data_IF_880390398569
#
_entry.id   IF_880390398569
#
_cell.length_a   1.000
_cell.length_b   1.000
_cell.length_c   1.000
_cell.angle_alpha   90.00
_cell.angle_beta   90.00
_cell.angle_gamma   90.00
#
_symmetry.space_group_name_H-M   'P 1'
#
loop_
_entity.id
_entity.type
_entity.pdbx_description
1 polymer ?
#
# COMPACT_ATOMS: atom_id res chain seq x y z
N UNK A 1 3.97 32.92 49.51
CA UNK A 1 4.46 32.72 48.16
C UNK A 1 3.94 31.32 47.91
N UNK A 2 2.59 30.94 46.89
CA UNK A 2 2.57 29.31 47.09
C UNK A 2 3.62 28.80 45.78
N UNK A 3 4.34 28.02 45.89
CA UNK A 3 4.55 27.02 45.20
C UNK A 3 4.05 26.14 44.02
N UNK A 4 4.23 26.46 43.20
CA UNK A 4 3.31 26.20 41.47
C UNK A 4 4.36 24.40 41.45
N UNK A 5 3.97 24.03 41.95
CA UNK A 5 4.45 22.11 41.53
C UNK A 5 3.81 22.24 40.06
N UNK A 6 4.93 22.22 39.14
CA UNK A 6 5.02 22.03 37.70
C UNK A 6 4.47 20.08 37.54
N UNK A 7 3.34 19.24 37.58
CA UNK A 7 3.33 18.46 37.31
C UNK A 7 4.23 17.32 36.20
N UNK A 8 5.16 16.93 36.68
CA UNK A 8 5.89 16.25 35.51
C UNK A 8 5.48 15.65 34.53
N UNK A 9 5.17 15.76 33.46
CA UNK A 9 4.55 15.02 32.40
C UNK A 9 5.56 13.62 32.02
N UNK A 10 4.92 12.87 32.93
CA UNK A 10 5.84 11.59 32.29
C UNK A 10 5.88 11.23 31.01
N UNK A 11 7.26 11.38 30.13
CA UNK A 11 7.24 11.40 29.08
C UNK A 11 6.64 10.27 28.46
N UNK A 12 6.10 10.65 27.47
CA UNK A 12 5.30 9.16 26.70
C UNK A 12 6.03 8.63 25.62
N UNK A 13 6.74 6.94 26.03
CA UNK A 13 7.30 6.49 25.55
C UNK A 13 7.00 6.46 24.06
N UNK A 14 7.68 6.39 23.26
CA UNK A 14 7.73 6.13 21.94
C UNK A 14 7.52 4.92 21.36
N UNK A 15 5.80 4.43 20.95
CA UNK A 15 5.84 3.34 20.37
C UNK A 15 6.85 2.67 19.47
N UNK A 16 7.62 1.84 19.27
CA UNK A 16 8.46 0.86 18.81
C UNK A 16 7.38 0.20 17.45
N UNK A 17 8.26 0.39 16.51
CA UNK A 17 7.14 -0.48 14.63
C UNK A 17 7.40 -1.68 15.06
N UNK A 18 5.99 -2.52 15.02
CA UNK A 18 6.32 -4.25 15.18
C UNK A 18 6.14 -4.99 14.59
N UNK A 19 6.45 -5.96 14.59
CA UNK A 19 7.00 -7.29 13.40
C UNK A 19 5.86 -7.22 12.30
N UNK A 20 4.65 -7.09 12.81
CA UNK A 20 3.29 -6.86 11.57
C UNK A 20 3.58 -5.88 11.21
N UNK A 21 4.49 -4.34 11.58
CA UNK A 21 4.52 -3.36 10.64
C UNK A 21 5.53 -3.42 9.55
N UNK A 22 6.68 -3.89 9.92
CA UNK A 22 7.48 -4.67 9.29
C UNK A 22 7.45 -5.30 8.16
N UNK A 23 6.67 -6.51 8.54
CA UNK A 23 6.21 -7.40 7.42
C UNK A 23 5.21 -6.65 6.39
N UNK A 24 4.29 -6.00 6.51
CA UNK A 24 3.27 -4.71 5.86
C UNK A 24 4.29 -4.16 5.27
N UNK A 25 5.14 -3.64 5.49
CA UNK A 25 6.29 -2.88 4.74
C UNK A 25 7.04 -3.51 3.78
N UNK A 26 7.33 -4.56 4.36
CA UNK A 26 8.18 -5.50 3.28
C UNK A 26 7.04 -5.91 1.92
N UNK A 27 5.69 -6.25 2.88
CA UNK A 27 5.20 -6.98 1.41
C UNK A 27 4.88 -5.87 0.37
N UNK A 28 4.35 -4.24 0.98
CA UNK A 28 4.05 -3.29 0.06
C UNK A 28 5.04 -3.21 -0.79
N UNK A 29 6.73 -3.13 -0.29
CA UNK A 29 7.95 -3.09 -1.15
C UNK A 29 7.79 -4.24 -2.32
N UNK A 30 7.20 -4.95 -2.09
CA UNK A 30 6.76 -6.11 -2.81
C UNK A 30 5.87 -6.14 -4.24
N UNK A 31 4.79 -5.56 -3.48
CA UNK A 31 3.85 -5.03 -4.74
C UNK A 31 4.50 -3.66 -5.52
N UNK A 32 5.33 -3.20 -4.92
CA UNK A 32 5.87 -1.67 -5.76
C UNK A 32 6.78 -2.67 -7.03
N UNK A 33 7.34 -3.67 -6.63
CA UNK A 33 8.53 -3.99 -7.26
C UNK A 33 7.53 -5.02 -8.62
N UNK A 34 6.74 -5.32 -8.29
CA UNK A 34 6.10 -5.97 -9.65
C UNK A 34 4.95 -5.09 -10.11
N UNK A 35 4.51 -4.28 -9.39
CA UNK A 35 3.48 -3.86 -10.24
C UNK A 35 4.40 -2.37 -10.63
N UNK A 36 4.30 -1.47 -10.05
CA UNK A 36 5.50 -0.13 -9.94
C UNK A 36 6.21 -0.22 -11.54
N UNK A 37 7.16 -0.90 -11.10
CA UNK A 37 8.13 -1.32 -11.52
C UNK A 37 7.78 -1.94 -13.14
N UNK A 38 7.33 -2.47 -13.41
CA UNK A 38 6.26 -3.44 -14.42
C UNK A 38 5.78 -2.31 -15.34
N UNK A 39 5.04 -1.28 -14.44
CA UNK A 39 3.88 -0.66 -15.46
C UNK A 39 4.81 0.36 -15.73
N UNK A 40 5.62 1.17 -15.05
CA UNK A 40 6.66 2.41 -15.56
C UNK A 40 7.64 1.91 -16.64
N UNK A 41 8.27 0.78 -16.55
CA UNK A 41 9.34 0.50 -17.37
C UNK A 41 8.81 -0.27 -18.53
N UNK A 42 7.79 -1.14 -18.66
CA UNK A 42 7.11 -1.61 -19.48
C UNK A 42 5.75 -1.81 -19.97
N UNK A 43 6.13 -0.40 -19.64
CA UNK A 43 3.86 -0.58 -20.29
C UNK A 43 2.82 -1.11 -20.79
N UNK A 44 3.50 -1.56 -21.97
CA UNK A 44 3.01 -2.06 -22.96
C UNK A 44 2.85 -3.85 -22.71
N UNK A 45 3.71 -4.39 -22.33
CA UNK A 45 3.54 -5.79 -21.65
C UNK A 45 2.86 -5.58 -20.18
N UNK A 46 2.94 -4.57 -19.76
CA UNK A 46 2.23 -4.78 -18.53
C UNK A 46 0.53 -4.26 -19.08
N UNK A 47 0.56 -3.45 -19.47
CA UNK A 47 -1.25 -3.37 -20.04
C UNK A 47 -1.75 -4.96 -20.81
N UNK A 48 -0.75 -5.56 -21.71
CA UNK A 48 -1.08 -6.45 -22.22
C UNK A 48 -1.04 -7.84 -21.57
N UNK A 49 -0.36 -8.27 -20.52
CA UNK A 49 -0.13 -9.04 -19.92
C UNK A 49 -0.15 -8.96 -18.18
N UNK A 50 -0.38 -8.15 -17.60
CA UNK A 50 -0.81 -8.44 -16.11
C UNK A 50 -2.20 -8.68 -15.57
N UNK A 51 -2.16 -9.87 -14.71
CA UNK A 51 -0.96 -10.13 -13.67
C UNK A 51 0.00 -11.42 -14.14
N UNK A 52 -0.29 -12.28 -15.13
CA UNK A 52 0.43 -13.07 -16.00
C UNK A 52 -0.74 -14.38 -15.75
N UNK A 53 -0.65 -14.98 -14.49
CA UNK A 53 -1.40 -16.27 -14.47
C UNK A 53 -2.61 -15.97 -13.96
N UNK A 54 -3.71 -14.53 -13.66
CA UNK A 54 -4.51 -14.60 -12.94
C UNK A 54 -5.45 -14.13 -14.03
N UNK A 55 -4.96 -13.80 -15.56
CA UNK A 55 -6.16 -13.25 -16.32
C UNK A 55 -4.64 -12.09 -16.74
N UNK A 56 -5.30 -10.95 -17.79
CA UNK A 56 -5.16 -10.07 -18.54
C UNK A 56 -6.32 -9.08 -18.13
N UNK A 57 -5.86 -8.63 -16.80
CA UNK A 57 -7.17 -7.72 -16.23
C UNK A 57 -6.89 -6.08 -17.10
N UNK A 58 -5.58 -5.36 -17.10
CA UNK A 58 -5.42 -4.08 -17.77
C UNK A 58 -6.12 -3.92 -18.93
N UNK A 59 -6.06 -4.82 -19.81
CA UNK A 59 -6.35 -5.29 -21.40
C UNK A 59 -7.84 -4.73 -21.26
N UNK A 60 -8.17 -5.49 -20.68
CA UNK A 60 -9.88 -5.89 -20.51
C UNK A 60 -10.19 -4.28 -20.28
N UNK A 61 -10.08 -3.50 -19.33
CA UNK A 61 -10.78 -2.38 -18.75
C UNK A 61 -10.45 -0.90 -19.70
N UNK A 62 -10.10 -1.61 -20.83
CA UNK A 62 -10.29 -0.17 -22.02
C UNK A 62 -9.12 -0.21 -22.87
N UNK A 63 -9.05 1.27 -24.00
CA UNK A 63 -7.68 1.07 -24.96
C UNK A 63 -6.76 1.44 -24.07
N UNK A 64 -5.26 0.86 -24.61
CA UNK A 64 -3.75 1.18 -24.00
C UNK A 64 -3.80 2.91 -24.19
N UNK A 65 -3.35 3.26 -22.61
CA UNK A 65 -2.99 4.82 -22.97
C UNK A 65 -0.86 4.90 -21.92
N UNK A 66 -0.35 4.47 -22.91
CA UNK A 66 0.73 4.45 -22.20
C UNK A 66 1.03 5.62 -21.41
N UNK A 67 0.59 6.60 -21.41
CA UNK A 67 0.93 8.18 -20.26
C UNK A 67 0.47 7.61 -19.13
N UNK A 68 -1.01 6.84 -19.46
CA UNK A 68 -2.06 6.68 -17.71
C UNK A 68 -0.97 5.45 -17.09
N UNK A 69 -0.59 4.28 -17.96
CA UNK A 69 -0.27 2.99 -17.58
C UNK A 69 1.14 3.70 -16.94
N UNK A 70 2.12 4.58 -17.48
CA UNK A 70 3.09 4.79 -16.80
C UNK A 70 2.99 5.78 -15.53
N UNK A 71 1.84 6.76 -15.70
CA UNK A 71 1.73 6.92 -14.24
C UNK A 71 1.33 6.56 -13.16
N UNK A 72 0.26 5.59 -13.35
CA UNK A 72 0.34 4.86 -12.77
C UNK A 72 1.47 3.80 -12.03
N UNK A 73 2.27 3.70 -12.76
CA UNK A 73 3.32 3.07 -12.19
C UNK A 73 4.49 3.89 -11.40
N UNK A 74 4.64 5.29 -11.57
CA UNK A 74 5.20 6.40 -11.05
C UNK A 74 4.63 6.52 -10.19
N UNK A 75 3.53 6.86 -9.25
CA UNK A 75 2.63 6.58 -8.42
C UNK A 75 3.19 5.74 -7.48
N UNK A 76 2.88 4.34 -7.75
CA UNK A 76 3.82 3.12 -6.98
C UNK A 76 4.96 3.13 -6.43
N UNK A 77 5.74 3.79 -7.39
CA UNK A 77 7.23 3.88 -7.39
C UNK A 77 7.54 4.55 -6.04
N UNK A 78 7.02 5.87 -6.23
CA UNK A 78 7.07 7.27 -5.29
C UNK A 78 6.40 6.39 -3.77
N UNK A 79 5.54 5.89 -3.43
CA UNK A 79 4.74 5.37 -2.92
C UNK A 79 5.79 4.49 -2.07
N UNK A 80 6.57 3.53 -3.27
CA UNK A 80 7.46 2.36 -2.56
C UNK A 80 8.77 3.49 -2.52
N UNK A 81 9.46 4.46 -2.59
CA UNK A 81 10.63 5.24 -2.66
C UNK A 81 10.50 5.63 -0.73
N UNK A 82 8.81 5.89 -0.34
CA UNK A 82 8.40 6.57 1.18
C UNK A 82 8.32 5.30 2.02
N UNK A 83 7.75 3.87 1.25
CA UNK A 83 8.12 2.76 1.85
C UNK A 83 9.59 2.33 2.20
N UNK A 84 10.06 2.61 1.33
CA UNK A 84 12.42 2.17 1.70
C UNK A 84 12.28 2.97 2.53
N UNK A 85 12.11 4.43 2.80
CA UNK A 85 12.52 5.21 3.69
C UNK A 85 11.85 4.76 5.02
N UNK A 86 10.80 4.40 4.97
CA UNK A 86 9.97 4.01 6.38
C UNK A 86 10.80 2.34 6.88
N UNK A 87 11.21 2.12 6.25
CA UNK A 87 12.07 0.59 6.37
C UNK A 87 13.81 0.94 7.20
N UNK A 88 14.18 1.96 6.36
CA UNK A 88 15.31 2.39 7.00
C UNK A 88 15.30 3.50 8.26
N UNK A 89 14.72 4.01 8.15
CA UNK A 89 14.09 5.17 8.97
C UNK A 89 12.31 4.78 9.99
N UNK A 90 12.79 3.44 10.61
CA UNK A 90 11.63 3.05 11.45
C UNK A 90 10.80 3.87 12.09
N UNK A 91 9.97 4.54 11.71
CA UNK A 91 9.16 5.25 12.48
C UNK A 91 7.26 5.24 13.06
N UNK A 92 6.90 5.14 13.86
CA UNK A 92 5.55 5.09 13.98
C UNK A 92 4.48 5.76 13.35
N UNK A 93 4.90 7.19 13.19
CA UNK A 93 4.29 8.47 12.55
C UNK A 93 4.47 7.92 11.16
N UNK A 94 5.58 7.38 10.50
CA UNK A 94 6.19 7.25 9.39
C UNK A 94 5.17 6.06 8.51
N UNK A 95 4.98 4.87 9.64
CA UNK A 95 4.01 4.02 9.22
C UNK A 95 2.78 4.27 9.07
N UNK A 96 1.68 5.13 9.80
CA UNK A 96 0.67 5.58 10.06
C UNK A 96 0.50 6.36 8.52
N UNK A 97 1.74 7.31 8.42
CA UNK A 97 1.20 8.20 6.89
C UNK A 97 1.05 7.47 6.16
N UNK A 98 2.51 6.03 5.96
CA UNK A 98 2.32 5.25 4.70
C UNK A 98 0.67 4.22 4.21
N UNK A 99 0.77 3.80 6.06
CA UNK A 99 -0.64 3.12 5.86
C UNK A 99 -2.28 3.63 5.10
N UNK A 100 -1.82 5.22 5.37
CA UNK A 100 -3.46 6.10 5.58
C UNK A 100 -3.17 6.27 3.84
N UNK A 101 -1.83 6.47 3.33
CA UNK A 101 -1.87 6.82 1.99
C UNK A 101 -2.23 5.76 1.13
N UNK A 102 -1.39 4.16 1.33
CA UNK A 102 -1.97 3.09 1.40
C UNK A 102 -3.35 2.67 0.94
N UNK A 103 -3.81 2.90 2.37
CA UNK A 103 -5.18 2.86 2.41
C UNK A 103 -6.06 3.30 1.31
N UNK A 104 -5.98 4.83 1.34
CA UNK A 104 -6.57 5.64 0.46
C UNK A 104 -6.65 5.16 -0.31
N UNK A 105 -5.76 5.12 -1.84
CA UNK A 105 -4.95 4.59 -2.51
C UNK A 105 -5.92 3.36 -2.85
N UNK A 106 -5.74 2.50 -2.34
CA UNK A 106 -6.07 0.93 -2.45
C UNK A 106 -8.07 0.49 -2.18
N UNK A 107 -8.56 1.21 -1.23
CA UNK A 107 -10.23 1.58 -1.61
C UNK A 107 -10.65 2.48 -2.31
N UNK A 108 -9.88 3.37 -2.95
CA UNK A 108 -10.22 4.23 -4.12
C UNK A 108 -10.23 3.11 -5.27
N UNK A 109 -9.08 2.67 -5.46
CA UNK A 109 -8.57 2.01 -6.74
C UNK A 109 -9.33 0.40 -6.13
N UNK A 110 -9.76 -0.31 -5.74
CA UNK A 110 -11.05 -1.36 -5.03
C UNK A 110 -11.96 -0.84 -5.41
N UNK A 111 -12.82 0.38 -5.26
CA UNK A 111 -14.29 0.61 -5.27
C UNK A 111 -14.48 0.47 -7.09
N UNK A 112 -13.59 1.25 -7.51
CA UNK A 112 -13.55 1.59 -9.34
C UNK A 112 -13.87 -0.38 -9.56
N UNK A 113 -12.55 -1.16 -9.27
CA UNK A 113 -13.20 -2.66 -9.88
C UNK A 113 -14.13 -3.29 -9.67
N UNK A 114 -14.67 -3.36 -8.26
CA UNK A 114 -15.86 -3.82 -7.49
C UNK A 114 -17.12 -3.71 -8.60
N UNK A 115 -17.15 -2.24 -9.09
CA UNK A 115 -18.27 -1.67 -10.11
C UNK A 115 -18.18 -1.83 -11.30
N UNK A 116 -17.07 -2.16 -11.75
CA UNK A 116 -16.27 -2.27 -13.22
C UNK A 116 -16.21 -4.05 -13.40
N UNK A 117 -16.55 -5.20 -12.74
CA UNK A 117 -16.69 -6.36 -13.28
C UNK A 117 -16.92 -6.87 -14.39
N UNK A 118 -17.93 -6.45 -15.12
CA UNK A 118 -18.79 -6.86 -16.09
C UNK A 118 -17.92 -7.57 -17.39
N UNK A 119 -16.47 -6.89 -17.53
CA UNK A 119 -15.66 -7.20 -18.62
C UNK A 119 -15.14 -8.51 -18.34
N UNK A 120 -14.77 -8.87 -17.02
CA UNK A 120 -13.53 -9.31 -16.52
C UNK A 120 -14.98 -11.40 -16.45
N UNK A 121 -14.04 -12.49 -16.69
CA UNK A 121 -14.70 -13.75 -16.26
C UNK A 121 -14.78 -13.94 -14.74
N UNK A 122 -15.72 -14.52 -13.95
CA UNK A 122 -15.61 -14.87 -13.06
C UNK A 122 -14.53 -15.15 -12.08
N UNK A 123 -14.20 -16.02 -12.59
CA UNK A 123 -12.67 -16.42 -11.98
C UNK A 123 -11.64 -15.24 -11.79
N UNK A 124 -11.35 -14.58 -13.32
CA UNK A 124 -10.66 -13.19 -13.31
C UNK A 124 -11.03 -11.91 -11.85
N UNK A 125 -12.18 -11.97 -12.34
CA UNK A 125 -12.78 -10.59 -11.03
C UNK A 125 -12.74 -11.20 -9.24
N UNK A 126 -13.03 -12.76 -9.33
CA UNK A 126 -12.48 -12.87 -8.22
C UNK A 126 -11.02 -12.99 -7.13
N UNK A 127 -10.07 -13.06 -8.33
CA UNK A 127 -8.89 -13.30 -8.09
C UNK A 127 -8.42 -11.22 -8.63
N UNK A 128 -9.09 -10.65 -9.10
CA UNK A 128 -8.26 -9.07 -9.01
C UNK A 128 -9.00 -8.81 -7.38
N UNK A 129 -10.81 -9.09 -6.94
CA UNK A 129 -11.28 -8.53 -6.01
C UNK A 129 -10.33 -9.43 -4.71
N UNK A 130 -9.60 -10.33 -4.58
CA UNK A 130 -9.21 -10.74 -3.20
C UNK A 130 -7.70 -9.91 -3.28
N UNK A 131 -6.91 -9.93 -4.49
CA UNK A 131 -5.67 -9.23 -4.58
C UNK A 131 -5.50 -7.99 -4.08
N UNK A 132 -6.43 -7.42 -4.37
CA UNK A 132 -6.78 -5.64 -3.97
C UNK A 132 -7.07 -6.00 -2.66
N UNK A 133 -8.22 -6.24 -1.90
CA UNK A 133 -8.57 -6.76 -0.77
C UNK A 133 -7.43 -6.98 0.24
N UNK A 134 -6.47 -7.91 -0.42
CA UNK A 134 -5.39 -8.14 0.68
C UNK A 134 -4.35 -7.32 0.27
N UNK A 135 -4.26 -6.64 -0.56
CA UNK A 135 -3.12 -5.06 -0.33
C UNK A 135 -3.83 -4.00 0.49
N UNK A 136 -5.34 -3.72 0.42
CA UNK A 136 -5.70 -3.21 1.56
C UNK A 136 -5.45 -3.39 3.21
N UNK A 137 -5.60 -4.65 3.17
CA UNK A 137 -5.48 -5.35 4.37
C UNK A 137 -3.59 -5.01 5.26
N UNK A 138 -2.85 -5.04 4.27
CA UNK A 138 -1.63 -5.14 4.40
C UNK A 138 -1.56 -3.32 4.78
N UNK A 139 -1.98 -2.51 4.30
CA UNK A 139 -2.00 -1.18 4.31
C UNK A 139 -2.80 -1.27 5.74
N UNK A 140 -3.57 -1.46 6.00
CA UNK A 140 -4.39 -0.88 7.46
C UNK A 140 -3.51 -1.79 8.67
N UNK A 141 -2.56 -2.78 8.61
CA UNK A 141 -1.74 -3.10 9.27
C UNK A 141 -0.37 -2.17 9.19
N UNK A 142 -0.19 -1.20 8.28
CA UNK A 142 0.68 -0.19 8.66
C UNK A 142 0.37 0.20 9.59
N UNK A 143 -1.14 0.73 9.75
CA UNK A 143 -1.49 1.94 10.82
C UNK A 143 -2.14 1.27 12.34
N UNK A 144 -1.75 0.00 12.52
CA UNK A 144 -2.22 -0.60 13.47
C UNK A 144 -0.38 -1.08 14.13
N UNK A 145 -0.59 -0.04 15.76
CA UNK A 145 0.52 -0.22 16.42
C UNK A 145 1.13 -1.08 16.79
N UNK A 146 2.00 -1.69 17.45
CA UNK A 146 2.32 -3.15 17.94
C UNK A 146 1.60 -2.71 19.70
N UNK A 147 1.65 -3.90 20.11
CA UNK A 147 1.65 -3.17 21.66
C UNK A 147 2.99 -2.92 22.77
N UNK A 148 2.74 -1.64 23.62
CA UNK A 148 3.87 -0.73 24.58
C UNK A 148 4.81 -2.15 24.92
N UNK A 149 6.06 -1.86 24.80
CA UNK A 149 6.78 -2.81 25.68
C UNK A 149 6.43 -2.52 27.14
N UNK A 150 5.85 -3.24 27.95
CA UNK A 150 6.24 -2.86 29.77
C UNK A 150 7.57 -3.67 29.69
N UNK A 151 8.65 -3.10 30.44
CA UNK A 151 9.68 -3.51 30.87
C UNK A 151 9.58 -3.83 32.60
#
# INVERSE_FOLDING_TARGET
MAETATAGRTPTRARAVSRTQYAALGATVIIVGVVGVWSYFWPQAYYDHFPVFLGEWVSKDGPYNEHLVRDHGAMYLGLGAATLYGLVRPAQVGCRVLGIAWTLFGVLHFAYHVTHLAHLTSSEATGQVVVLAVAILLAIALIIPGRARES
#
